data_IF_754117214897
#
_entry.id   IF_754117214897
#
_cell.length_a   1.000
_cell.length_b   1.000
_cell.length_c   1.000
_cell.angle_alpha   90.00
_cell.angle_beta   90.00
_cell.angle_gamma   90.00
#
_symmetry.space_group_name_H-M   'P 1'
#
loop_
_entity.id
_entity.type
_entity.pdbx_description
1 polymer ?
#
# COMPACT_ATOMS: atom_id res chain seq x y z
N UNK A 1 21.29 -27.70 0.61
CA UNK A 1 20.35 -26.50 0.74
C UNK A 1 20.10 -25.72 -0.28
N UNK A 2 18.49 -25.41 -0.67
CA UNK A 2 18.39 -24.42 -1.33
C UNK A 2 18.07 -23.08 -0.67
N UNK A 3 19.52 -21.72 -0.79
CA UNK A 3 19.18 -20.52 -0.83
C UNK A 3 17.35 -20.12 -0.98
N UNK A 4 16.92 -19.23 -0.07
CA UNK A 4 15.40 -18.87 -0.24
C UNK A 4 16.18 -17.22 -1.10
N UNK A 5 15.72 -16.90 -2.15
CA UNK A 5 15.66 -16.04 -2.55
C UNK A 5 14.42 -14.74 -2.59
N UNK A 6 14.28 -13.76 -1.94
CA UNK A 6 13.28 -12.99 -2.57
C UNK A 6 13.33 -11.65 -3.81
N UNK A 7 12.63 -12.00 -4.50
CA UNK A 7 12.49 -10.54 -5.27
C UNK A 7 11.47 -9.71 -4.60
N UNK A 8 11.84 -8.17 -5.11
CA UNK A 8 11.22 -6.92 -5.08
C UNK A 8 11.38 -6.29 -6.44
N UNK A 9 10.63 -5.84 -7.06
CA UNK A 9 10.33 -4.47 -8.19
C UNK A 9 10.67 -3.29 -7.19
N UNK A 10 11.19 -2.06 -7.72
CA UNK A 10 11.39 -1.29 -7.45
C UNK A 10 11.19 -0.21 -8.51
N UNK A 11 10.20 0.58 -8.81
CA UNK A 11 10.16 1.63 -10.07
C UNK A 11 10.65 2.99 -9.46
N UNK A 12 11.14 3.17 -10.40
CA UNK A 12 11.82 5.04 -10.57
C UNK A 12 10.96 5.40 -11.72
N UNK A 13 11.15 6.56 -11.63
CA UNK A 13 10.93 7.99 -12.59
C UNK A 13 12.33 8.13 -13.66
N UNK A 14 12.16 7.72 -14.82
CA UNK A 14 13.44 7.83 -15.65
C UNK A 14 14.17 8.75 -15.21
N UNK A 15 13.83 10.20 -15.08
CA UNK A 15 14.90 11.52 -15.34
C UNK A 15 14.88 11.93 -13.58
N UNK A 16 13.97 12.33 -12.96
CA UNK A 16 13.90 12.86 -11.80
C UNK A 16 14.71 11.70 -10.98
N UNK A 17 14.20 10.37 -11.33
CA UNK A 17 14.87 9.44 -9.78
C UNK A 17 13.76 8.67 -8.82
N UNK A 18 12.40 9.12 -8.76
CA UNK A 18 11.91 9.51 -7.82
C UNK A 18 11.08 8.14 -7.69
N UNK A 19 10.64 7.32 -7.04
CA UNK A 19 10.30 6.19 -6.96
C UNK A 19 9.10 6.70 -6.65
N UNK A 20 8.59 5.73 -7.87
CA UNK A 20 7.12 5.61 -8.45
C UNK A 20 6.19 4.60 -8.03
N UNK A 21 6.68 3.55 -7.40
CA UNK A 21 6.03 2.10 -7.46
C UNK A 21 6.73 1.05 -6.65
N UNK A 22 6.18 0.07 -6.09
CA UNK A 22 7.12 -1.16 -5.50
C UNK A 22 5.81 -2.24 -4.96
N UNK A 23 6.22 -3.40 -5.70
CA UNK A 23 5.83 -4.70 -4.57
C UNK A 23 5.92 -5.13 -3.70
N UNK A 24 5.55 -5.73 -3.12
CA UNK A 24 6.03 -6.89 -2.05
C UNK A 24 5.27 -8.26 -1.77
N UNK A 25 5.85 -9.47 -2.17
CA UNK A 25 4.71 -10.91 -1.30
C UNK A 25 4.63 -10.76 -0.38
N UNK A 26 4.51 -10.08 1.05
CA UNK A 26 3.99 -10.00 2.45
C UNK A 26 2.50 -9.45 1.98
N UNK A 27 2.13 -10.28 3.15
CA UNK A 27 0.21 -9.43 2.99
C UNK A 27 0.45 -8.30 3.28
N UNK A 28 1.10 -8.18 4.42
CA UNK A 28 1.25 -6.34 5.57
C UNK A 28 1.82 -5.83 4.69
N UNK A 29 1.35 -4.59 4.35
CA UNK A 29 2.25 -3.56 3.67
C UNK A 29 3.50 -3.13 4.78
N UNK A 30 4.82 -3.13 4.34
CA UNK A 30 6.31 -3.56 4.76
C UNK A 30 6.43 -2.22 4.94
N UNK A 31 7.32 -1.51 5.78
CA UNK A 31 8.17 -0.72 6.35
C UNK A 31 7.79 0.88 5.29
N UNK A 32 8.38 0.55 4.16
CA UNK A 32 8.78 1.32 2.88
C UNK A 32 7.82 1.49 2.25
N UNK A 33 7.24 0.40 1.98
CA UNK A 33 5.42 0.90 1.14
C UNK A 33 4.23 1.23 1.91
N UNK A 34 4.50 1.21 3.33
CA UNK A 34 3.63 1.78 4.22
C UNK A 34 3.83 3.29 3.92
N UNK A 35 4.79 3.84 4.24
CA UNK A 35 5.59 5.17 4.32
C UNK A 35 5.37 5.95 3.36
N UNK A 36 5.71 5.29 1.78
CA UNK A 36 5.13 5.98 0.41
C UNK A 36 3.82 5.91 0.26
N UNK A 37 2.87 4.86 0.66
CA UNK A 37 1.55 5.15 0.98
C UNK A 37 0.74 6.17 2.14
N UNK A 38 1.51 6.71 2.74
CA UNK A 38 1.00 7.65 3.64
C UNK A 38 1.58 8.63 3.32
N UNK A 39 2.61 9.06 2.53
CA UNK A 39 3.14 9.98 1.76
C UNK A 39 2.01 10.44 0.29
N UNK A 40 1.45 9.60 -0.43
CA UNK A 40 0.85 9.50 -1.73
C UNK A 40 -0.34 9.82 -1.04
N UNK A 41 -0.86 9.52 0.45
CA UNK A 41 -2.20 9.60 0.10
C UNK A 41 -2.60 10.90 1.29
N UNK A 42 -1.72 11.20 2.14
CA UNK A 42 -2.33 12.40 3.36
C UNK A 42 -3.21 12.21 3.98
N UNK A 43 -4.84 12.48 4.02
CA UNK A 43 -5.84 12.32 4.17
C UNK A 43 -6.20 10.49 3.70
N UNK A 44 -7.59 10.05 4.51
CA UNK A 44 -7.83 8.80 3.90
C UNK A 44 -8.39 8.74 2.72
N UNK A 45 -8.40 7.71 2.22
CA UNK A 45 -8.94 7.78 0.75
C UNK A 45 -9.97 7.65 0.38
N UNK A 46 -11.08 7.05 1.04
CA UNK A 46 -12.54 7.24 1.09
C UNK A 46 -12.70 8.95 0.92
N UNK A 47 -13.62 8.77 -0.70
CA UNK A 47 -14.17 9.69 -0.90
C UNK A 47 -14.96 10.83 0.27
N UNK A 48 -14.60 12.01 -0.06
CA UNK A 48 -15.28 12.63 1.20
C UNK A 48 -14.54 12.82 2.90
N UNK A 49 -13.75 12.13 3.17
CA UNK A 49 -13.14 11.54 4.19
C UNK A 49 -11.86 12.41 4.16
N UNK A 50 -11.62 13.30 5.35
CA UNK A 50 -10.60 14.38 5.37
C UNK A 50 -9.90 13.83 6.09
N UNK A 51 -10.20 12.33 7.36
CA UNK A 51 -9.30 12.33 8.10
C UNK A 51 -8.37 11.31 8.23
N UNK A 52 -7.02 11.35 9.44
CA UNK A 52 -5.88 11.12 9.11
C UNK A 52 -5.92 9.86 8.73
N UNK A 53 -4.83 9.24 8.09
CA UNK A 53 -4.36 8.02 7.63
C UNK A 53 -4.22 7.02 9.24
N UNK A 54 -5.03 5.61 9.42
CA UNK A 54 -4.21 5.34 10.81
C UNK A 54 -4.14 3.60 10.56
N UNK A 55 -4.69 3.58 9.03
CA UNK A 55 -4.41 2.49 8.63
C UNK A 55 -3.97 2.12 6.91
N UNK A 56 -3.37 1.46 6.43
CA UNK A 56 -2.41 0.80 5.80
C UNK A 56 -3.38 -0.57 5.39
N UNK A 57 -4.36 -0.62 4.21
CA UNK A 57 -5.34 -1.83 3.71
C UNK A 57 -5.32 -1.96 1.99
N UNK A 58 -5.62 -2.78 1.69
CA UNK A 58 -5.64 -3.48 -0.14
C UNK A 58 -7.11 -2.58 -0.40
N UNK A 59 -7.23 -1.83 -1.35
CA UNK A 59 -8.50 -1.36 -2.45
C UNK A 59 -8.96 -2.97 -2.69
N UNK A 60 -8.67 -4.13 -3.79
CA UNK A 60 -8.75 -4.97 -3.53
C UNK A 60 -8.07 -6.45 -2.78
N UNK A 61 -8.87 -6.49 -1.64
CA UNK A 61 -8.50 -7.39 -0.39
C UNK A 61 -7.38 -8.43 -1.11
N UNK A 62 -6.74 -8.67 0.03
CA UNK A 62 -5.85 -9.96 0.01
C UNK A 62 -6.11 -11.75 -0.55
N UNK A 63 -7.57 -11.44 0.54
CA UNK A 63 -8.73 -12.77 0.12
C UNK A 63 -9.25 -12.69 -1.09
N UNK A 64 -9.08 -11.68 -1.77
CA UNK A 64 -9.94 -12.20 -3.25
C UNK A 64 -8.88 -11.60 -4.51
N UNK A 65 -7.20 -11.94 -4.01
CA UNK A 65 -5.93 -11.47 -5.02
C UNK A 65 -5.65 -10.42 -5.26
N UNK A 66 -6.06 -9.83 -4.41
CA UNK A 66 -5.36 -8.20 -4.70
C UNK A 66 -3.95 -8.31 -3.82
N UNK A 67 -2.90 -7.76 -4.78
CA UNK A 67 -1.35 -8.18 -4.18
C UNK A 67 -1.61 -6.56 -3.58
N UNK A 68 0.02 -7.11 -2.50
CA UNK A 68 0.63 -6.05 -1.96
C UNK A 68 1.17 -5.15 -2.71
N UNK A 69 1.29 -3.95 -3.16
CA UNK A 69 1.76 -3.26 -4.21
C UNK A 69 1.54 -1.65 -3.48
N UNK A 70 1.75 -0.18 -4.31
CA UNK A 70 1.08 0.71 -3.94
C UNK A 70 0.28 0.97 -5.17
N UNK A 71 0.08 0.90 -6.09
CA UNK A 71 -1.21 0.58 -6.91
C UNK A 71 -2.55 0.42 -5.64
N UNK A 72 -2.48 -0.82 -5.43
CA UNK A 72 -3.36 -1.23 -4.59
C UNK A 72 -3.81 -0.80 -2.93
N UNK A 73 -2.66 -0.60 -2.37
CA UNK A 73 -2.66 0.27 -1.17
C UNK A 73 -2.94 1.18 -1.35
N UNK A 74 -4.24 1.24 0.15
CA UNK A 74 -5.02 2.65 0.47
C UNK A 74 -4.39 2.95 2.11
N UNK A 75 -4.40 4.45 2.42
CA UNK A 75 -4.28 4.99 3.24
C UNK A 75 -5.71 5.26 3.81
N UNK A 76 -6.18 4.59 4.96
CA UNK A 76 -7.24 4.83 5.49
C UNK A 76 -7.39 5.33 7.00
N UNK A 77 -8.59 5.94 7.45
CA UNK A 77 -9.06 6.31 8.78
C UNK A 77 -9.43 4.86 9.69
N UNK A 78 -9.71 4.99 10.55
CA UNK A 78 -10.18 3.89 11.50
C UNK A 78 -11.75 3.40 11.18
N UNK A 79 -12.38 4.20 10.85
CA UNK A 79 -13.50 4.25 10.45
C UNK A 79 -13.34 3.87 9.40
N UNK A 80 -13.31 3.83 8.26
CA UNK A 80 -13.83 3.76 7.16
C UNK A 80 -13.00 2.56 6.67
N UNK A 81 -11.66 1.97 7.63
CA UNK A 81 -11.75 1.17 6.86
C UNK A 81 -12.30 -0.20 8.14
N UNK A 82 -12.61 -0.28 8.89
CA UNK A 82 -13.51 -1.33 9.38
C UNK A 82 -15.42 -1.24 8.82
N UNK A 83 -15.69 0.05 8.28
CA UNK A 83 -16.64 -0.16 7.23
C UNK A 83 -16.30 -0.48 6.08
N UNK A 84 -15.15 -0.92 5.47
CA UNK A 84 -14.74 -1.18 4.27
C UNK A 84 -15.21 -3.07 4.05
N UNK A 85 -14.61 -3.18 5.39
CA UNK A 85 -14.51 -5.13 5.64
C UNK A 85 -15.61 -5.46 6.71
N UNK A 86 -16.68 -4.96 6.81
CA UNK A 86 -17.72 -5.20 7.32
C UNK A 86 -18.50 -6.31 6.43
#
# INVERSE_FOLDING_TARGET
ENAKATLRRLYRHPRSGELVAMESRARIFPKGLAMFIGLRDQPCRTPFCNAPIRHHDHATPDRAGGHTNALNGLGMCQACNYAKEA
#
